data_IF_719257015163
#
_entry.id   IF_719257015163
#
_cell.length_a   1.000
_cell.length_b   1.000
_cell.length_c   1.000
_cell.angle_alpha   90.00
_cell.angle_beta   90.00
_cell.angle_gamma   90.00
#
_symmetry.space_group_name_H-M   'P 1'
#
loop_
_entity.id
_entity.type
_entity.pdbx_description
1 polymer ?
#
# COMPACT_ATOMS: atom_id res chain seq x y z
N UNK A 1 31.44 -18.67 21.70
CA UNK A 1 31.90 -17.47 20.71
C UNK A 1 30.97 -16.78 19.71
N UNK A 2 29.56 -17.15 19.54
CA UNK A 2 28.48 -17.12 18.38
C UNK A 2 27.93 -15.65 18.47
N UNK A 3 28.19 -14.62 19.65
CA UNK A 3 27.19 -13.95 19.79
C UNK A 3 27.37 -12.43 18.90
N UNK A 4 29.03 -12.07 18.93
CA UNK A 4 29.84 -10.82 18.15
C UNK A 4 29.45 -11.05 16.84
N UNK A 5 29.20 -11.76 16.13
CA UNK A 5 29.20 -11.88 14.48
C UNK A 5 27.81 -11.72 14.32
N UNK A 6 26.31 -12.16 15.07
CA UNK A 6 24.91 -12.02 15.04
C UNK A 6 24.66 -10.70 15.27
N UNK A 7 25.09 -10.41 16.35
CA UNK A 7 25.11 -8.92 16.51
C UNK A 7 25.86 -7.54 15.79
N UNK A 8 26.71 -7.93 14.82
CA UNK A 8 27.35 -7.03 14.40
C UNK A 8 26.57 -7.48 12.61
N UNK A 9 25.78 -8.40 12.43
CA UNK A 9 24.92 -8.66 11.18
C UNK A 9 23.96 -7.89 11.29
N UNK A 10 23.10 -8.05 12.21
CA UNK A 10 21.65 -7.23 12.65
C UNK A 10 22.19 -5.89 12.69
N UNK A 11 23.25 -5.48 13.19
CA UNK A 11 23.49 -3.81 13.30
C UNK A 11 23.92 -3.55 11.12
N UNK A 12 24.08 -4.27 10.72
CA UNK A 12 24.15 -3.44 9.05
C UNK A 12 23.07 -3.62 8.67
N UNK A 13 22.06 -4.35 9.10
CA UNK A 13 20.89 -4.81 8.17
C UNK A 13 19.79 -3.54 8.98
N UNK A 14 20.15 -3.08 10.11
CA UNK A 14 19.18 -1.87 10.73
C UNK A 14 19.91 -1.03 9.55
N UNK A 15 20.46 -0.65 9.79
CA UNK A 15 21.47 0.55 9.08
C UNK A 15 20.69 0.87 7.69
N UNK A 16 20.88 -0.68 7.20
CA UNK A 16 20.85 -0.75 5.59
C UNK A 16 19.13 -0.28 5.24
N UNK A 17 17.98 -1.30 6.39
CA UNK A 17 16.85 -0.85 6.38
C UNK A 17 17.02 1.06 7.07
N UNK A 18 17.28 1.55 7.71
CA UNK A 18 17.49 2.89 8.02
C UNK A 18 17.48 3.69 6.75
N UNK A 19 18.47 3.29 6.01
CA UNK A 19 18.80 4.32 4.82
C UNK A 19 17.77 3.75 3.48
N UNK A 20 17.17 2.89 3.60
CA UNK A 20 16.30 2.30 2.67
C UNK A 20 14.83 3.53 2.95
N UNK A 21 14.76 3.73 4.36
CA UNK A 21 13.45 4.16 4.77
C UNK A 21 13.83 5.53 4.50
N UNK A 22 14.62 6.32 4.84
CA UNK A 22 15.00 7.54 4.46
C UNK A 22 15.48 7.80 3.12
N UNK A 23 15.71 7.07 2.01
CA UNK A 23 15.79 6.90 0.50
C UNK A 23 14.10 6.94 0.25
N UNK A 24 13.17 5.84 0.45
CA UNK A 24 11.85 6.41 0.58
C UNK A 24 11.32 7.19 0.86
N UNK A 25 11.29 8.08 2.38
CA UNK A 25 10.61 8.64 2.90
C UNK A 25 10.90 10.18 1.94
N UNK A 26 12.25 10.44 1.77
CA UNK A 26 12.51 11.25 0.71
C UNK A 26 11.98 11.37 -0.93
N UNK A 27 11.97 10.16 -1.70
CA UNK A 27 11.59 9.80 -2.27
C UNK A 27 10.15 10.32 -2.85
N UNK A 28 9.05 9.92 -1.85
CA UNK A 28 7.62 9.70 -1.58
C UNK A 28 7.38 11.39 -1.78
N UNK A 29 8.08 11.90 -0.63
CA UNK A 29 7.91 13.32 -0.48
C UNK A 29 8.26 14.01 -1.78
N UNK A 30 9.33 14.01 -2.56
CA UNK A 30 9.76 14.87 -3.77
C UNK A 30 8.54 14.41 -5.05
N UNK A 31 8.43 13.09 -5.04
CA UNK A 31 7.10 12.80 -5.99
C UNK A 31 5.62 13.35 -5.69
N UNK A 32 5.38 13.37 -4.69
CA UNK A 32 4.08 13.98 -4.17
C UNK A 32 4.31 15.87 -4.21
N UNK A 33 5.66 16.04 -4.27
CA UNK A 33 5.56 18.16 -4.77
C UNK A 33 6.05 18.11 -5.77
N UNK A 34 6.56 17.60 -6.81
CA UNK A 34 7.50 17.90 -7.72
C UNK A 34 6.80 16.94 -8.84
N UNK A 35 5.88 15.81 -8.70
CA UNK A 35 5.33 14.76 -9.86
C UNK A 35 6.54 13.38 -10.17
N UNK A 36 5.83 12.80 -10.15
CA UNK A 36 6.92 11.38 -10.55
C UNK A 36 7.89 11.66 -12.09
N UNK A 37 7.22 12.43 -13.15
CA UNK A 37 8.14 12.44 -13.80
C UNK A 37 9.51 13.85 -13.67
N UNK A 38 9.48 14.30 -13.03
CA UNK A 38 10.17 15.73 -12.80
C UNK A 38 11.17 15.22 -11.66
N UNK A 39 11.03 14.36 -11.20
CA UNK A 39 11.85 13.87 -9.65
C UNK A 39 12.95 12.89 -10.20
N UNK A 40 14.43 13.44 -10.18
CA UNK A 40 15.09 12.13 -10.42
C UNK A 40 16.16 11.34 -9.12
N UNK A 41 16.66 10.72 -9.66
CA UNK A 41 17.77 9.54 -8.57
C UNK A 41 19.02 11.13 -7.96
N UNK A 42 19.19 11.89 -8.70
CA UNK A 42 20.35 12.61 -8.39
C UNK A 42 19.39 13.77 -7.46
N UNK A 43 18.38 14.18 -7.94
CA UNK A 43 17.49 14.56 -6.59
C UNK A 43 17.13 14.27 -5.55
N UNK A 44 17.09 13.38 -5.04
CA UNK A 44 16.53 12.17 -3.68
C UNK A 44 18.20 11.97 -3.46
N UNK A 45 19.18 11.73 -3.77
CA UNK A 45 20.83 11.74 -3.49
C UNK A 45 21.24 13.28 -2.84
N UNK A 46 20.69 14.39 -3.53
CA UNK A 46 21.01 15.88 -2.91
C UNK A 46 20.26 16.75 -1.89
N UNK A 47 19.02 15.93 -1.70
CA UNK A 47 18.04 15.98 -0.67
C UNK A 47 18.58 15.55 0.70
N UNK A 48 18.81 14.13 0.19
CA UNK A 48 19.48 13.70 1.69
C UNK A 48 21.25 13.28 1.61
N UNK A 49 21.96 14.57 1.30
CA UNK A 49 23.33 14.26 1.44
C UNK A 49 24.28 13.36 0.90
N UNK A 50 23.41 12.51 0.23
CA UNK A 50 24.24 11.01 -0.49
C UNK A 50 24.85 10.84 -1.91
N UNK A 51 25.90 10.40 -2.31
CA UNK A 51 25.73 10.31 -3.44
C UNK A 51 24.69 9.53 -4.58
N UNK A 52 24.40 9.63 -5.84
CA UNK A 52 23.95 8.69 -6.73
C UNK A 52 24.39 7.48 -6.70
N UNK A 53 25.61 7.71 -6.43
CA UNK A 53 26.40 5.60 -6.40
C UNK A 53 26.10 5.89 -5.26
N UNK A 54 25.60 6.08 -4.12
CA UNK A 54 25.00 5.60 -2.72
C UNK A 54 23.89 4.59 -3.16
N UNK A 55 22.82 5.92 -3.88
CA UNK A 55 21.64 5.59 -3.65
C UNK A 55 21.35 3.97 -4.51
N UNK A 56 22.37 4.35 -5.78
CA UNK A 56 22.46 2.68 -6.45
C UNK A 56 22.32 1.45 -5.61
N UNK A 57 23.50 1.87 -4.98
CA UNK A 57 23.54 0.51 -3.86
C UNK A 57 22.06 -0.16 -2.91
N UNK A 58 21.08 0.88 -3.06
CA UNK A 58 20.16 0.49 -2.24
C UNK A 58 19.18 0.00 -3.57
N UNK A 59 18.66 0.57 -4.56
CA UNK A 59 18.03 0.43 -5.59
C UNK A 59 18.25 0.49 -7.38
N UNK A 60 18.36 -0.14 -7.44
CA UNK A 60 18.82 -0.12 -9.17
C UNK A 60 18.45 0.68 -10.28
N UNK A 61 17.34 1.02 -9.43
CA UNK A 61 16.62 2.32 -10.91
C UNK A 61 15.48 3.32 -10.01
N UNK A 62 15.38 4.27 -10.46
CA UNK A 62 13.95 5.46 -10.29
C UNK A 62 12.79 4.49 -10.52
N UNK A 63 12.65 3.26 -10.97
CA UNK A 63 11.19 2.57 -11.09
C UNK A 63 11.09 2.11 -9.80
N UNK A 64 12.18 1.13 -8.95
CA UNK A 64 12.70 0.14 -8.08
C UNK A 64 12.07 1.76 -6.97
N UNK A 65 12.68 2.75 -6.74
CA UNK A 65 12.20 3.12 -5.58
C UNK A 65 10.88 3.66 -5.45
N UNK A 66 10.63 3.78 -6.85
CA UNK A 66 8.50 4.07 -7.01
C UNK A 66 7.86 3.00 -6.97
N UNK A 67 8.28 1.85 -7.07
CA UNK A 67 7.60 0.59 -7.02
C UNK A 67 7.60 0.64 -5.11
N UNK A 68 8.67 0.76 -4.65
CA UNK A 68 8.66 0.25 -3.00
C UNK A 68 8.35 1.47 -1.86
N UNK A 69 7.61 2.41 -3.02
CA UNK A 69 7.02 3.62 -2.45
C UNK A 69 5.49 3.43 -2.35
N UNK A 70 4.98 2.32 -3.29
CA UNK A 70 3.93 2.27 -3.94
C UNK A 70 3.69 1.12 -2.65
N UNK A 71 4.79 0.08 -2.95
CA UNK A 71 4.14 -0.71 -2.21
C UNK A 71 4.03 -0.30 -0.24
N UNK A 72 4.93 0.64 0.55
CA UNK A 72 4.31 1.00 1.70
C UNK A 72 3.07 1.38 1.33
N UNK A 73 2.48 2.34 0.79
CA UNK A 73 0.96 2.74 0.90
C UNK A 73 0.07 1.48 0.80
N UNK A 74 0.22 0.75 -0.44
CA UNK A 74 -0.50 -0.67 -0.51
C UNK A 74 -0.84 -1.38 1.15
N UNK A 75 0.64 -1.14 0.98
CA UNK A 75 0.85 -1.89 2.94
C UNK A 75 0.08 -1.71 3.94
N UNK A 76 0.05 -0.15 3.90
CA UNK A 76 -0.64 1.18 5.11
C UNK A 76 -2.12 0.25 4.54
N UNK A 77 -2.83 0.52 3.35
CA UNK A 77 -3.96 0.45 3.03
C UNK A 77 -4.25 -1.03 3.23
N UNK A 78 -3.54 -2.22 3.36
CA UNK A 78 -4.01 -3.35 3.65
C UNK A 78 -3.77 -3.27 4.95
N UNK A 79 -3.02 -2.62 5.78
CA UNK A 79 -3.27 -2.52 7.73
C UNK A 79 -4.46 -1.94 8.16
N UNK A 80 -4.85 -0.76 7.65
CA UNK A 80 -6.16 -0.36 7.68
C UNK A 80 -7.35 -1.33 7.47
N UNK A 81 -7.42 -2.38 6.53
CA UNK A 81 -8.68 -3.20 6.29
C UNK A 81 -8.43 -4.44 7.16
N UNK A 82 -7.12 -4.41 7.26
CA UNK A 82 -7.43 -5.88 8.17
C UNK A 82 -7.48 -5.32 9.64
N UNK A 83 -7.27 -3.99 9.89
CA UNK A 83 -7.76 -3.49 11.58
C UNK A 83 -9.15 -3.61 11.46
N UNK A 84 -10.04 -3.20 10.23
CA UNK A 84 -11.35 -2.79 10.05
C UNK A 84 -12.07 -4.30 10.17
N UNK A 85 -11.67 -4.87 9.45
CA UNK A 85 -12.04 -6.50 9.49
C UNK A 85 -11.41 -7.48 10.66
N UNK A 86 -11.13 -7.08 11.49
CA UNK A 86 -10.71 -7.87 12.28
C UNK A 86 -11.37 -7.06 13.92
N UNK A 87 -11.76 -5.89 13.71
CA UNK A 87 -12.38 -5.20 14.67
C UNK A 87 -13.89 -5.35 15.14
N UNK A 88 -13.51 -5.58 16.58
CA UNK A 88 -15.35 -5.85 17.26
C UNK A 88 -15.98 -5.36 17.14
N UNK A 89 -17.14 -6.26 16.88
CA UNK A 89 -18.96 -6.53 15.79
C UNK A 89 -18.96 -7.06 15.12
N UNK A 90 -20.55 -7.25 14.39
CA UNK A 90 -20.79 -7.97 13.50
C UNK A 90 -20.25 -8.20 12.49
N UNK A 91 -20.62 -9.22 11.35
CA UNK A 91 -19.91 -8.98 10.25
C UNK A 91 -20.04 -8.16 9.02
N UNK A 92 -21.41 -7.14 9.08
CA UNK A 92 -22.04 -6.43 8.60
C UNK A 92 -21.08 -4.88 9.29
N UNK A 93 -21.57 -5.17 10.58
CA UNK A 93 -20.46 -3.43 11.43
C UNK A 93 -19.06 -3.39 10.86
N UNK A 94 -18.08 -4.74 10.80
CA UNK A 94 -17.02 -4.23 10.15
C UNK A 94 -16.97 -4.43 9.03
N UNK A 95 -17.64 -5.09 7.65
CA UNK A 95 -17.56 -4.31 6.56
C UNK A 95 -17.57 -2.94 6.32
N UNK A 96 -18.98 -2.84 6.88
CA UNK A 96 -19.10 -1.38 6.73
C UNK A 96 -17.98 -0.34 7.14
N UNK A 97 -17.22 -1.08 8.26
CA UNK A 97 -15.65 0.18 8.52
C UNK A 97 -14.97 -0.03 7.55
N UNK A 98 -14.99 -1.52 7.22
CA UNK A 98 -14.03 -1.16 6.27
C UNK A 98 -13.88 -0.84 4.47
N UNK A 99 -15.33 -0.17 4.10
CA UNK A 99 -15.65 0.29 3.31
C UNK A 99 -15.54 1.96 3.51
N UNK A 100 -15.65 2.43 4.72
CA UNK A 100 -15.64 3.53 5.09
C UNK A 100 -14.30 3.95 5.19
N UNK A 101 -13.39 3.41 6.40
CA UNK A 101 -12.16 3.60 6.40
C UNK A 101 -11.13 3.26 4.43
N UNK A 102 -11.62 2.72 3.94
CA UNK A 102 -10.85 2.57 3.00
C UNK A 102 -11.15 3.65 2.15
N UNK A 103 -12.84 4.25 1.81
CA UNK A 103 -12.92 5.41 1.19
C UNK A 103 -12.13 6.36 1.35
N UNK A 104 -12.27 6.88 2.85
CA UNK A 104 -11.46 7.93 3.68
C UNK A 104 -10.14 7.71 3.15
N UNK A 105 -9.20 6.64 3.41
CA UNK A 105 -8.27 6.71 3.05
C UNK A 105 -7.70 6.85 1.21
N UNK A 106 -8.38 6.53 0.68
CA UNK A 106 -8.48 6.83 -0.93
C UNK A 106 -8.42 8.05 -1.19
N UNK A 107 -9.59 8.38 -0.41
CA UNK A 107 -10.03 9.93 -0.85
C UNK A 107 -8.73 11.25 -0.38
N UNK A 108 -8.58 10.95 1.14
CA UNK A 108 -7.21 11.65 1.63
C UNK A 108 -5.73 11.30 0.78
N UNK A 109 -5.53 10.17 0.24
CA UNK A 109 -4.52 10.29 -0.51
C UNK A 109 -4.52 10.77 -2.19
N UNK A 110 -5.24 10.85 -2.65
CA UNK A 110 -6.06 10.98 -3.70
C UNK A 110 -6.39 12.38 -4.28
N UNK A 111 -7.48 13.11 -3.66
CA UNK A 111 -7.77 14.05 -3.59
C UNK A 111 -7.08 15.53 -3.11
N UNK A 112 -5.65 14.98 -2.47
CA UNK A 112 -4.84 15.93 -1.39
C UNK A 112 -3.71 16.66 -2.44
N UNK A 113 -3.79 15.93 -3.50
CA UNK A 113 -2.36 15.82 -4.53
C UNK A 113 -2.23 15.17 -5.70
N UNK A 114 -2.63 16.12 -6.77
CA UNK A 114 -2.51 15.65 -8.26
C UNK A 114 -1.66 14.54 -8.45
N UNK A 115 -0.52 14.90 -7.81
CA UNK A 115 1.03 14.06 -7.75
C UNK A 115 0.93 12.51 -7.70
N UNK A 116 0.17 12.37 -6.35
CA UNK A 116 -0.13 10.76 -6.06
C UNK A 116 -0.78 10.51 -7.12
N UNK A 117 -1.94 10.93 -7.50
CA UNK A 117 -2.51 10.52 -8.75
C UNK A 117 -1.75 9.63 -9.86
N UNK A 118 -0.83 10.56 -10.17
CA UNK A 118 0.30 10.41 -11.36
C UNK A 118 0.85 9.20 -11.12
N UNK A 119 1.34 9.41 -9.51
CA UNK A 119 2.11 8.22 -9.36
C UNK A 119 1.76 6.56 -9.22
N UNK A 120 0.19 6.52 -8.75
CA UNK A 120 -0.59 5.77 -8.74
C UNK A 120 -0.69 5.21 -10.16
N UNK A 121 -1.30 5.94 -11.44
CA UNK A 121 -1.43 5.72 -12.50
C UNK A 121 -0.25 4.86 -13.26
N UNK A 122 1.28 5.71 -12.76
CA UNK A 122 2.54 4.98 -13.43
C UNK A 122 3.06 3.78 -12.81
N UNK A 123 2.39 3.49 -11.65
CA UNK A 123 2.75 2.18 -11.08
C UNK A 123 1.73 1.09 -11.76
N UNK A 124 0.76 1.48 -11.65
CA UNK A 124 -0.31 0.35 -12.15
C UNK A 124 -0.08 0.25 -13.77
N UNK A 125 0.11 1.47 -14.45
CA UNK A 125 0.98 1.12 -16.07
C UNK A 125 2.31 -0.34 -15.89
N UNK A 126 2.86 -0.09 -14.68
CA UNK A 126 4.51 -0.69 -14.88
C UNK A 126 4.75 -1.68 -14.30
N UNK A 127 3.66 -2.30 -13.16
CA UNK A 127 3.81 -3.13 -12.18
C UNK A 127 2.54 -3.53 -11.70
N UNK A 128 1.45 -3.82 -12.87
CA UNK A 128 0.05 -4.59 -12.67
C UNK A 128 -0.51 -5.40 -11.56
N UNK A 129 1.00 -6.52 -11.20
CA UNK A 129 1.31 -7.73 -10.34
C UNK A 129 1.37 -7.22 -8.79
N UNK A 130 1.82 -6.09 -9.04
CA UNK A 130 1.38 -5.78 -7.32
C UNK A 130 0.30 -5.43 -6.61
N UNK A 131 -0.02 -4.82 -7.69
CA UNK A 131 -1.77 -4.15 -7.19
C UNK A 131 -2.94 -5.63 -7.42
N UNK A 132 -2.08 -6.84 -8.30
CA UNK A 132 -3.54 -7.52 -8.53
C UNK A 132 -3.14 -8.46 -7.52
N UNK A 133 -1.73 -8.40 -6.66
CA UNK A 133 -1.65 -9.12 -5.57
C UNK A 133 -2.61 -8.40 -4.36
N UNK A 134 -2.50 -7.31 -4.05
CA UNK A 134 -3.20 -6.48 -2.91
C UNK A 134 -4.51 -6.70 -3.34
N UNK A 135 -4.78 -6.14 -4.44
CA UNK A 135 -6.60 -6.66 -4.49
C UNK A 135 -7.06 -8.17 -4.02
N UNK A 136 -6.13 -9.08 -4.27
CA UNK A 136 -6.84 -10.27 -3.71
C UNK A 136 -6.46 -10.31 -2.46
N UNK A 137 -5.36 -10.20 -1.93
CA UNK A 137 -5.15 -9.76 -0.08
C UNK A 137 -5.92 -9.11 0.40
N UNK A 138 -6.64 -8.39 -0.18
CA UNK A 138 -8.21 -7.46 0.23
C UNK A 138 -8.72 -8.12 0.37
N UNK A 139 -9.23 -8.60 -1.10
CA UNK A 139 -10.55 -9.72 -1.23
C UNK A 139 -10.80 -10.98 -0.03
N UNK A 140 -9.77 -11.43 0.27
CA UNK A 140 -9.27 -12.55 1.30
C UNK A 140 -9.86 -12.05 2.68
N UNK A 141 -9.34 -10.60 2.55
CA UNK A 141 -10.10 -10.17 4.49
C UNK A 141 -11.59 -10.04 4.51
N UNK A 142 -11.93 -9.94 3.45
CA UNK A 142 -13.44 -9.33 2.82
C UNK A 142 -14.17 -11.32 2.98
N UNK A 143 -13.46 -12.00 2.34
CA UNK A 143 -14.11 -12.88 2.13
C UNK A 143 -14.47 -13.89 3.48
N UNK A 144 -13.09 -13.49 4.46
CA UNK A 144 -13.49 -14.26 6.29
C UNK A 144 -14.65 -13.26 6.67
N UNK A 145 -14.46 -12.00 6.91
CA UNK A 145 -15.84 -11.31 7.24
C UNK A 145 -17.36 -12.09 6.89
N UNK A 146 -17.04 -12.43 5.74
CA UNK A 146 -18.15 -12.69 4.85
C UNK A 146 -18.97 -14.03 5.51
N UNK A 147 -17.96 -15.16 5.82
CA UNK A 147 -17.81 -16.43 5.83
C UNK A 147 -18.18 -16.41 7.21
N UNK A 148 -17.63 -15.91 8.19
CA UNK A 148 -18.58 -15.33 9.42
C UNK A 148 -19.54 -15.16 9.29
N UNK A 149 -20.00 -14.17 8.93
CA UNK A 149 -21.70 -13.72 9.00
C UNK A 149 -22.41 -14.78 8.28
N UNK A 150 -21.71 -15.39 7.53
CA UNK A 150 -23.02 -16.75 6.89
C UNK A 150 -22.78 -17.86 8.56
N UNK A 151 -21.54 -18.12 8.85
CA UNK A 151 -21.56 -19.07 9.84
C UNK A 151 -22.20 -18.45 11.30
N UNK A 152 -22.58 -17.14 11.36
CA UNK A 152 -23.41 -17.16 12.68
C UNK A 152 -24.78 -16.37 12.57
N UNK A 153 -25.22 -17.01 11.14
CA UNK A 153 -26.70 -16.72 9.84
C UNK A 153 -27.04 -14.86 10.21
N UNK A 154 -26.05 -13.90 10.40
CA UNK A 154 -26.24 -12.94 9.92
C UNK A 154 -26.44 -12.55 8.50
N UNK A 155 -25.75 -13.51 7.44
CA UNK A 155 -25.89 -13.24 6.03
C UNK A 155 -26.85 -14.59 5.64
N UNK A 156 -26.86 -14.28 4.71
CA UNK A 156 -27.60 -15.60 3.46
C UNK A 156 -26.69 -16.41 3.13
N UNK A 157 -26.65 -17.98 3.36
CA UNK A 157 -26.13 -19.10 3.41
C UNK A 157 -25.70 -19.05 1.28
N UNK A 158 -24.43 -18.75 1.08
CA UNK A 158 -24.00 -18.59 -0.59
C UNK A 158 -22.25 -18.95 -0.40
N UNK A 159 -21.77 -19.08 -1.87
CA UNK A 159 -20.37 -18.92 -1.69
C UNK A 159 -19.75 -17.16 -1.53
N UNK A 160 -18.91 -17.53 -0.03
CA UNK A 160 -18.49 -16.44 0.12
C UNK A 160 -17.66 -15.79 -0.62
N UNK A 161 -16.86 -16.85 -1.78
CA UNK A 161 -15.90 -16.13 -2.76
C UNK A 161 -16.58 -15.26 -3.42
N UNK A 162 -17.58 -15.80 -3.74
CA UNK A 162 -18.25 -15.17 -4.81
C UNK A 162 -18.74 -13.87 -4.91
N UNK A 163 -19.36 -13.87 -3.03
CA UNK A 163 -20.22 -12.95 -2.29
C UNK A 163 -18.91 -11.84 -2.33
N UNK A 164 -17.69 -11.67 -1.45
CA UNK A 164 -16.38 -11.19 -1.79
C UNK A 164 -16.00 -10.16 -2.66
N UNK A 165 -16.24 -11.07 -3.98
CA UNK A 165 -15.69 -10.56 -5.45
C UNK A 165 -16.64 -9.63 -6.33
N UNK A 166 -17.98 -9.70 -5.78
CA UNK A 166 -19.20 -8.95 -6.21
C UNK A 166 -19.60 -7.77 -4.84
N UNK A 167 -19.21 -7.89 -3.67
CA UNK A 167 -19.18 -6.70 -3.07
C UNK A 167 -18.24 -5.79 -2.83
N UNK A 168 -16.49 -6.99 -3.63
CA UNK A 168 -15.23 -5.59 -3.61
C UNK A 168 -16.10 -4.64 -5.32
N UNK A 169 -16.83 -5.83 -6.34
CA UNK A 169 -16.94 -4.84 -7.37
C UNK A 169 -18.12 -3.40 -6.85
N UNK A 170 -19.07 -3.76 -6.29
CA UNK A 170 -19.79 -2.98 -6.09
C UNK A 170 -19.52 -1.45 -5.01
N UNK A 171 -18.14 -1.82 -4.18
CA UNK A 171 -17.38 -0.60 -3.75
C UNK A 171 -16.35 0.10 -4.68
N UNK A 172 -16.22 -0.77 -5.99
CA UNK A 172 -15.05 -0.34 -6.72
C UNK A 172 -15.03 1.04 -6.40
N UNK A 173 -16.33 2.18 -7.19
CA UNK A 173 -16.70 3.53 -6.96
C UNK A 173 -15.77 4.57 -5.86
N UNK A 174 -15.80 3.61 -4.83
CA UNK A 174 -15.59 4.59 -3.36
C UNK A 174 -14.26 4.08 -3.12
N UNK A 175 -13.11 3.21 -3.53
CA UNK A 175 -12.06 2.74 -3.74
C UNK A 175 -11.20 2.64 -4.67
N UNK A 176 -11.61 2.64 -6.05
CA UNK A 176 -10.47 3.17 -6.85
C UNK A 176 -9.85 4.27 -6.75
N UNK A 177 -8.71 4.79 -7.18
CA UNK A 177 -8.03 5.88 -7.26
C UNK A 177 -7.97 6.54 -8.35
N UNK A 178 -8.72 6.04 -9.57
CA UNK A 178 -8.84 6.78 -10.73
C UNK A 178 -10.61 7.36 -10.70
N UNK A 179 -11.17 6.91 -9.67
CA UNK A 179 -12.71 6.88 -9.82
C UNK A 179 -13.29 7.71 -8.56
N UNK A 180 -12.71 7.60 -7.60
CA UNK A 180 -12.71 8.76 -6.26
C UNK A 180 -12.06 10.18 -6.76
N UNK A 181 -10.84 10.05 -7.89
CA UNK A 181 -10.88 11.93 -8.04
C UNK A 181 -11.62 12.46 -9.47
N UNK A 182 -12.98 11.82 -9.48
CA UNK A 182 -13.42 12.37 -10.59
C UNK A 182 -14.66 13.09 -9.74
#
# INVERSE_FOLDING_TARGET
>A
MNNTLDTLDKAVDVVRQENVARILDCAERLFRHYGYGKTNVADIARELGMSTANIYRFFASKVEIHQAVCGRMLATCYQLTYDACHSPGTASERLRRYVQTHYQWTRDTMLDQEKVHEMVIVAIERDWHVIEKHIERIRGLVEEVISEGIATGEFADQDPKVASRCFGAAIITLCHPQMVAQ
#
